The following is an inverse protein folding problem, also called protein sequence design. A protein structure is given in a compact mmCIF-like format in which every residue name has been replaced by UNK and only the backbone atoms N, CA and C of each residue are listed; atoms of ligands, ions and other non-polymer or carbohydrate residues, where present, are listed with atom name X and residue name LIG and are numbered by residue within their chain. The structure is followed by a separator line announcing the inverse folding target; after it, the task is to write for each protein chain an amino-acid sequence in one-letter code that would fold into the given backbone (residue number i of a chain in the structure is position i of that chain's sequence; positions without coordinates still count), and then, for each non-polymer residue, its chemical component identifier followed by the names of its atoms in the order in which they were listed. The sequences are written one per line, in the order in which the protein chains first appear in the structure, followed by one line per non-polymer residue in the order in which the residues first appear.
data_IF_192875629559
#
_entry.id   IF_192875629559
#
_cell.length_a   1.000
_cell.length_b   1.000
_cell.length_c   1.000
_cell.angle_alpha   90.00
_cell.angle_beta   90.00
_cell.angle_gamma   90.00
#
_symmetry.space_group_name_H-M   'P 1'
#
loop_
_entity.id
_entity.type
_entity.pdbx_description
1 polymer ?
#
# COMPACT_ATOMS: atom_id res chain seq x y z
N UNK A 1 -6.45 -17.63 1.19
CA UNK A 1 -7.25 -16.10 0.79
C UNK A 1 -8.00 -15.86 0.87
N UNK A 2 -9.55 -15.67 1.11
CA UNK A 2 -11.40 -16.12 0.62
C UNK A 2 -11.06 -15.34 -0.56
N UNK A 3 -11.84 -15.64 -2.04
CA UNK A 3 -11.77 -15.02 -2.87
C UNK A 3 -12.48 -13.55 -2.87
N UNK A 4 -13.21 -12.79 -1.39
CA UNK A 4 -13.18 -11.35 -1.18
C UNK A 4 -12.16 -10.42 -0.82
N UNK A 5 -11.30 -11.06 -0.57
CA UNK A 5 -10.08 -10.24 -0.45
C UNK A 5 -9.73 -9.57 -1.28
N UNK A 6 -9.11 -10.40 -2.28
CA UNK A 6 -8.11 -10.26 -3.80
C UNK A 6 -9.45 -9.15 -5.02
N UNK A 7 -10.84 -9.46 -4.47
CA UNK A 7 -11.71 -8.74 -5.31
C UNK A 7 -11.65 -7.67 -4.45
N UNK A 8 -11.64 -7.06 -3.33
CA UNK A 8 -11.31 -6.06 -2.21
C UNK A 8 -10.07 -5.60 -3.36
N UNK A 9 -8.98 -6.08 -3.62
CA UNK A 9 -7.66 -5.27 -3.73
C UNK A 9 -8.05 -5.14 -4.96
N UNK A 10 -8.33 -6.21 -5.72
CA UNK A 10 -8.04 -5.74 -7.10
C UNK A 10 -9.47 -4.31 -7.41
N UNK A 11 -10.09 -4.00 -7.10
CA UNK A 11 -10.90 -2.93 -6.97
C UNK A 11 -10.50 -1.73 -6.49
N UNK A 12 -8.99 -1.50 -5.56
CA UNK A 12 -8.46 -0.61 -5.23
C UNK A 12 -7.77 -0.57 -5.80
N UNK A 13 -7.28 -1.38 -6.40
CA UNK A 13 -5.92 -1.47 -7.25
C UNK A 13 -6.49 -0.70 -8.99
N UNK A 14 -7.91 -0.96 -9.17
CA UNK A 14 -8.17 -0.53 -10.38
C UNK A 14 -8.43 1.25 -10.49
N UNK A 15 -9.13 1.90 -9.01
CA UNK A 15 -9.39 2.71 -8.74
C UNK A 15 -7.64 3.68 -8.64
N UNK A 16 -6.65 3.08 -8.28
CA UNK A 16 -5.13 3.73 -7.90
C UNK A 16 -4.79 4.03 -9.46
N UNK A 17 -4.85 2.91 -10.16
CA UNK A 17 -4.65 3.25 -11.48
C UNK A 17 -5.06 3.98 -12.18
N UNK A 18 -6.41 4.12 -12.26
CA UNK A 18 -6.90 5.02 -13.11
C UNK A 18 -6.72 6.42 -12.68
N UNK A 19 -6.56 6.80 -10.98
CA UNK A 19 -5.35 7.96 -10.68
C UNK A 19 -4.77 8.12 -11.21
N UNK A 20 -3.72 7.28 -11.60
CA UNK A 20 -2.02 7.57 -11.96
C UNK A 20 -1.79 7.90 -13.37
N UNK A 21 -3.47 7.08 -14.51
CA UNK A 21 -3.43 7.31 -15.62
C UNK A 21 -4.26 8.65 -16.09
N UNK A 22 -4.95 9.26 -15.00
CA UNK A 22 -5.55 10.38 -15.51
C UNK A 22 -4.61 11.75 -14.67
N UNK A 23 -3.35 11.02 -14.60
CA UNK A 23 -2.51 12.42 -13.44
C UNK A 23 -2.99 12.61 -12.83
N UNK A 24 -3.71 12.23 -11.66
CA UNK A 24 -4.49 12.54 -10.30
C UNK A 24 -3.49 12.22 -9.23
N UNK A 25 -3.78 13.09 -8.18
CA UNK A 25 -3.24 12.93 -6.62
C UNK A 25 -3.54 11.66 -6.22
N UNK A 26 -2.60 11.06 -6.07
CA UNK A 26 -3.29 10.10 -4.69
C UNK A 26 -3.22 10.06 -3.55
N UNK A 27 -1.62 10.84 -2.81
CA UNK A 27 -1.34 11.13 -1.77
C UNK A 27 -2.01 12.12 -0.96
N UNK A 28 -2.84 12.06 0.00
CA UNK A 28 -4.12 12.69 0.76
C UNK A 28 -5.47 12.86 -0.07
N UNK A 29 -5.92 11.06 -0.28
CA UNK A 29 -6.84 11.14 -0.81
C UNK A 29 -7.65 9.59 -0.23
N UNK A 30 -8.63 9.52 0.03
CA UNK A 30 -9.36 8.56 0.70
C UNK A 30 -9.73 7.30 -0.63
N UNK A 31 -9.28 6.31 -0.15
CA UNK A 31 -9.48 4.97 -2.04
C UNK A 31 -10.84 4.23 -0.88
N UNK A 32 -10.99 2.86 -1.97
CA UNK A 32 -12.09 2.20 -1.23
C UNK A 32 -11.57 1.54 -0.36
N UNK A 33 -12.30 0.28 0.60
CA UNK A 33 -11.65 -0.31 1.80
C UNK A 33 -10.97 -1.35 1.47
N UNK A 34 -9.65 -1.88 1.90
CA UNK A 34 -8.89 -2.79 1.54
C UNK A 34 -9.20 -3.77 2.93
N UNK A 35 -9.41 -5.20 2.33
CA UNK A 35 -9.64 -6.02 3.49
C UNK A 35 -8.35 -6.92 3.91
N UNK A 36 -7.55 -6.98 4.85
CA UNK A 36 -6.55 -7.16 5.73
C UNK A 36 -6.62 -8.63 6.44
N UNK A 37 -5.64 -9.86 6.16
CA UNK A 37 -5.92 -10.53 6.80
C UNK A 37 -5.31 -10.47 8.00
N UNK A 38 -6.55 -11.29 8.83
CA UNK A 38 -6.42 -10.88 10.89
C UNK A 38 -5.94 -12.04 11.15
N UNK A 39 -5.15 -13.19 10.52
CA UNK A 39 -4.18 -13.97 10.61
C UNK A 39 -2.72 -14.31 10.65
N UNK A 40 -1.95 -13.84 12.04
CA UNK A 40 -1.04 -13.80 12.04
C UNK A 40 -0.02 -14.35 11.32
N UNK A 41 -0.10 -15.89 10.37
CA UNK A 41 0.58 -15.77 9.84
C UNK A 41 0.54 -15.71 8.33
N UNK A 42 -0.25 -15.13 8.27
CA UNK A 42 -0.71 -14.11 6.72
C UNK A 42 -0.67 -12.53 7.41
N UNK A 43 -0.42 -12.37 8.60
CA UNK A 43 -0.26 -10.70 8.45
C UNK A 43 1.04 -10.34 7.95
N UNK A 44 0.86 -8.74 7.12
CA UNK A 44 1.77 -8.52 6.83
C UNK A 44 2.43 -6.99 6.79
N UNK A 45 1.13 -6.11 7.59
CA UNK A 45 1.40 -4.89 8.06
C UNK A 45 0.80 -5.11 9.44
N UNK A 46 1.33 -4.46 10.33
CA UNK A 46 0.84 -4.15 11.81
C UNK A 46 -0.15 -3.46 11.99
N UNK A 47 -0.56 -2.41 11.19
CA UNK A 47 -1.36 -1.48 11.49
C UNK A 47 -2.78 -1.60 10.70
N UNK A 48 -3.85 -2.09 11.30
CA UNK A 48 -5.17 -1.95 10.58
C UNK A 48 -6.14 -1.37 10.72
N UNK A 49 -5.69 0.39 11.15
CA UNK A 49 -6.95 1.46 11.57
C UNK A 49 -7.30 1.73 10.24
N UNK A 50 -8.92 1.91 9.94
CA UNK A 50 -9.88 1.76 8.94
C UNK A 50 -9.08 3.23 8.29
N UNK A 51 -8.87 4.54 8.70
CA UNK A 51 -8.66 5.33 8.19
C UNK A 51 -7.24 5.41 7.38
N UNK A 52 -6.40 5.23 7.84
CA UNK A 52 -4.86 4.57 7.44
C UNK A 52 -5.10 3.64 5.98
N UNK A 53 -5.65 2.70 6.23
CA UNK A 53 -6.30 1.48 5.26
C UNK A 53 -6.61 2.26 4.15
N UNK A 54 -7.53 3.20 4.29
CA UNK A 54 -8.40 4.19 3.37
C UNK A 54 -7.64 5.03 2.50
N UNK A 55 -6.51 5.13 2.86
CA UNK A 55 -5.13 6.00 2.31
C UNK A 55 -3.83 5.41 1.01
N UNK A 56 -3.16 5.77 0.75
CA UNK A 56 -2.65 5.02 -0.38
C UNK A 56 -1.54 3.87 0.21
N UNK A 57 -1.49 4.03 1.76
CA UNK A 57 -0.86 3.22 2.35
C UNK A 57 -1.52 1.70 2.02
N UNK A 58 -2.90 1.70 2.29
CA UNK A 58 -3.59 0.50 2.03
C UNK A 58 -3.59 -0.29 0.98
N UNK A 59 -4.43 0.05 -0.38
CA UNK A 59 -3.63 -0.22 -1.67
C UNK A 59 -2.55 -0.66 -1.84
N UNK A 60 -1.78 -0.07 -1.37
CA UNK A 60 -0.28 0.18 -2.17
C UNK A 60 0.99 -1.13 -0.87
N UNK A 61 0.44 -1.25 0.06
CA UNK A 61 0.80 -2.53 1.06
C UNK A 61 0.12 -4.14 0.33
N UNK A 62 -1.06 -3.76 -0.23
CA UNK A 62 -1.95 -4.58 -0.62
C UNK A 62 -1.42 -5.17 -1.89
N UNK A 63 -0.48 -3.78 -2.55
CA UNK A 63 0.28 -4.34 -4.07
C UNK A 63 1.41 -4.76 -3.73
N UNK A 64 2.05 -3.77 -2.60
CA UNK A 64 3.61 -4.88 -2.39
C UNK A 64 3.53 -6.18 -1.72
N UNK A 65 2.60 -6.42 -1.13
CA UNK A 65 2.43 -7.96 -0.77
C UNK A 65 2.17 -9.43 -2.15
N UNK A 66 1.00 -8.66 -3.11
CA UNK A 66 1.01 -9.59 -4.44
C UNK A 66 2.33 -9.03 -5.30
N UNK A 67 3.14 -7.98 -5.14
CA UNK A 67 4.01 -8.12 -6.31
C UNK A 67 5.27 -8.63 -5.34
N UNK A 68 5.56 -8.56 -4.46
CA UNK A 68 6.92 -9.69 -3.94
C UNK A 68 6.28 -10.86 -4.05
N UNK A 69 5.76 -11.56 -4.12
CA UNK A 69 5.23 -12.85 -4.71
C UNK A 69 5.40 -13.26 -6.11
N UNK A 70 5.70 -12.07 -6.73
CA UNK A 70 5.91 -12.58 -8.50
C UNK A 70 7.52 -12.05 -8.51
N UNK A 71 7.75 -10.81 -7.97
CA UNK A 71 9.05 -10.39 -8.53
C UNK A 71 9.46 -9.43 -7.35
N UNK A 72 10.51 -10.27 -6.44
CA UNK A 72 10.78 -9.40 -5.29
C UNK A 72 12.00 -7.99 -5.34
N UNK A 73 12.80 -8.77 -6.60
CA UNK A 73 13.73 -7.56 -7.06
C UNK A 73 13.44 -6.38 -7.92
N UNK A 74 12.06 -6.19 -8.67
CA UNK A 74 11.43 -5.26 -9.25
C UNK A 74 10.64 -4.35 -7.48
N UNK A 75 10.40 -5.45 -7.08
CA UNK A 75 9.20 -4.82 -6.01
C UNK A 75 10.67 -4.26 -5.13
N UNK A 76 11.43 -4.50 -4.55
CA UNK A 76 12.34 -3.53 -3.73
C UNK A 76 12.98 -2.59 -4.62
N UNK A 77 13.11 -2.05 -5.95
CA UNK A 77 13.44 -1.39 -6.80
C UNK A 77 12.56 -0.15 -6.22
N UNK A 78 10.90 -0.50 -7.05
CA UNK A 78 9.83 0.30 -6.47
C UNK A 78 10.09 0.70 -5.25
N UNK A 79 10.33 0.14 -4.07
CA UNK A 79 10.45 0.45 -2.82
C UNK A 79 11.44 1.83 -2.91
N UNK A 80 12.54 1.64 -2.83
CA UNK A 80 13.80 2.34 -3.35
C UNK A 80 13.23 3.61 -3.78
N UNK A 81 12.81 3.52 -4.95
CA UNK A 81 12.18 4.99 -6.03
C UNK A 81 11.07 5.76 -5.05
N UNK A 82 10.33 5.09 -4.46
CA UNK A 82 9.21 5.74 -4.04
C UNK A 82 9.78 6.75 -2.69
N UNK A 83 10.02 5.65 -1.65
CA UNK A 83 10.69 6.44 -0.64
C UNK A 83 11.65 7.68 -0.99
N UNK A 84 12.57 7.34 -2.24
CA UNK A 84 13.54 8.85 -2.51
C UNK A 84 12.35 9.92 -3.22
N UNK A 85 11.74 9.24 -3.97
CA UNK A 85 10.28 10.53 -4.60
C UNK A 85 9.84 11.09 -3.27
N UNK A 86 9.61 10.21 -2.36
CA UNK A 86 8.55 10.64 -1.71
C UNK A 86 9.34 12.01 -0.70
N UNK A 87 10.45 11.46 -0.32
CA UNK A 87 11.39 12.27 0.48
C UNK A 87 12.30 13.62 -0.48
N UNK A 88 12.05 13.12 -1.91
CA UNK A 88 12.61 14.77 -3.04
C UNK A 88 11.65 15.61 -2.62
N UNK A 89 10.37 15.32 -2.51
CA UNK A 89 8.96 15.98 -2.24
C UNK A 89 8.94 16.80 -0.98
N UNK A 90 9.37 16.19 -0.55
CA UNK A 90 8.94 16.60 1.30
C UNK A 90 7.69 16.06 1.95
N UNK A 91 7.31 15.40 1.03
CA UNK A 91 5.85 14.49 1.35
C UNK A 91 5.95 14.10 2.71
N UNK A 92 4.45 14.32 3.65
CA UNK A 92 4.28 13.80 5.00
C UNK A 92 3.91 12.35 4.65
N UNK A 93 4.26 11.19 4.83
CA UNK A 93 4.01 9.79 5.29
C UNK A 93 2.53 9.84 6.27
N UNK A 94 2.42 10.34 7.00
CA UNK A 94 0.83 10.42 7.55
C UNK A 94 -0.16 11.02 6.51
N UNK A 95 0.09 11.77 5.63
CA UNK A 95 -0.52 12.51 4.48
C UNK A 95 -1.22 11.45 3.62
N UNK A 96 -0.25 10.32 3.03
CA UNK A 96 -0.69 9.17 2.69
C UNK A 96 -0.90 7.87 3.51
N UNK A 97 -1.23 7.88 4.81
CA UNK A 97 -1.85 7.10 5.68
C UNK A 97 -0.90 5.93 6.39
N UNK A 98 0.36 6.30 5.67
CA UNK A 98 1.35 5.07 6.57
C UNK A 98 1.10 5.93 8.09
N UNK A 99 1.32 4.86 9.07
CA UNK A 99 1.01 5.26 10.35
C UNK A 99 2.71 4.77 10.70
N UNK A 100 2.61 5.54 12.26
CA UNK A 100 4.05 4.80 12.77
C UNK A 100 4.61 3.56 13.34
N UNK A 101 5.65 3.36 12.86
CA UNK A 101 6.15 2.02 12.87
C UNK A 101 5.80 1.19 11.77
N UNK A 102 5.56 1.84 10.51
CA UNK A 102 5.31 1.09 8.78
C UNK A 102 6.44 0.97 8.61
N UNK A 103 7.55 1.31 9.10
CA UNK A 103 8.69 0.43 8.62
C UNK A 103 9.22 -0.90 8.99
N UNK A 104 8.32 -1.23 10.17
CA UNK A 104 8.69 -3.03 10.63
C UNK A 104 7.96 -3.56 10.01
N UNK A 105 6.78 -3.43 9.21
CA UNK A 105 5.76 -4.22 8.26
C UNK A 105 6.70 -4.68 7.17
N UNK A 106 6.16 -6.16 7.32
CA UNK A 106 6.85 -7.17 6.50
C UNK A 106 7.47 -6.93 4.68
N UNK A 107 6.09 -6.14 4.50
CA UNK A 107 6.12 -5.73 3.03
C UNK A 107 7.02 -4.46 2.62
N UNK A 108 7.02 -3.20 3.99
CA UNK A 108 8.17 -2.03 3.82
C UNK A 108 9.44 -2.43 4.35
N UNK A 109 9.90 -3.40 4.43
CA UNK A 109 11.03 -3.88 4.97
C UNK A 109 12.07 -4.14 3.90
N UNK A 110 12.57 -2.98 3.31
CA UNK A 110 14.00 -3.45 2.46
C UNK A 110 14.78 -4.50 2.88
#
# INVERSE_FOLDING_TARGET
MTPDFLSSWLHCFVILRNACAHHGRVWNRKFKDVKIPSRPSKKFITNTDFNNLRMLYGPLSCLMQVFGKTDKEEQLLFKINFFKLVEEHDIDYGAMGFPEGWENDSVWKT
#
